data_IF_495131627069
#
_entry.id   IF_495131627069
#
_cell.length_a   1.000
_cell.length_b   1.000
_cell.length_c   1.000
_cell.angle_alpha   90.00
_cell.angle_beta   90.00
_cell.angle_gamma   90.00
#
_symmetry.space_group_name_H-M   'P 1'
#
loop_
_entity.id
_entity.type
_entity.pdbx_description
1 polymer ?
#
# COMPACT_ATOMS: atom_id res chain seq x y z
N UNK A 1 -55.85 -47.61 -4.04
CA UNK A 1 -56.30 -46.97 -4.35
C UNK A 1 -55.60 -45.87 -4.83
N UNK A 2 -55.19 -45.57 -5.97
CA UNK A 2 -55.27 -45.79 -7.57
C UNK A 2 -56.46 -44.33 -7.63
N UNK A 3 -56.70 -43.49 -8.53
CA UNK A 3 -56.89 -42.66 -9.40
C UNK A 3 -56.13 -41.96 -10.21
N UNK A 4 -55.22 -42.41 -11.24
CA UNK A 4 -54.89 -41.94 -12.20
C UNK A 4 -55.80 -40.67 -12.78
N UNK A 5 -55.38 -39.85 -13.36
CA UNK A 5 -56.07 -38.96 -14.81
C UNK A 5 -55.17 -38.68 -15.88
N UNK A 6 -54.96 -39.35 -16.57
CA UNK A 6 -54.47 -38.76 -18.09
C UNK A 6 -55.77 -37.85 -18.73
N UNK A 7 -54.91 -36.83 -19.59
CA UNK A 7 -55.26 -36.06 -21.04
C UNK A 7 -53.89 -35.85 -22.01
N UNK A 8 -53.81 -36.85 -23.01
CA UNK A 8 -53.14 -36.19 -23.99
C UNK A 8 -54.40 -35.56 -25.35
N UNK A 9 -54.00 -34.49 -25.36
CA UNK A 9 -53.09 -33.83 -26.64
C UNK A 9 -53.71 -32.98 -27.58
N UNK A 10 -52.92 -31.71 -27.61
CA UNK A 10 -53.34 -31.23 -29.01
C UNK A 10 -51.86 -30.11 -29.41
N UNK A 11 -51.72 -31.04 -31.09
CA UNK A 11 -50.36 -30.50 -31.34
C UNK A 11 -50.84 -29.53 -32.75
N UNK A 12 -50.25 -28.08 -32.59
CA UNK A 12 -50.21 -26.88 -33.53
C UNK A 12 -49.04 -26.57 -33.45
N UNK A 13 -48.27 -26.72 -34.84
CA UNK A 13 -47.09 -26.24 -35.56
C UNK A 13 -47.54 -25.01 -35.73
N UNK A 14 -46.50 -23.70 -35.75
CA UNK A 14 -46.09 -22.88 -36.46
C UNK A 14 -44.53 -22.69 -36.16
N UNK A 15 -43.81 -22.92 -36.86
CA UNK A 15 -42.70 -22.21 -37.81
C UNK A 15 -41.99 -20.95 -36.77
N UNK A 16 -40.46 -20.87 -37.10
CA UNK A 16 -39.96 -20.28 -36.30
C UNK A 16 -39.57 -19.16 -37.06
N UNK A 17 -39.33 -18.17 -35.89
CA UNK A 17 -38.14 -16.50 -36.35
C UNK A 17 -36.91 -16.83 -35.75
N UNK A 18 -36.08 -17.61 -36.35
CA UNK A 18 -34.52 -16.93 -36.02
C UNK A 18 -34.23 -15.65 -36.24
N UNK A 19 -33.46 -15.22 -35.36
CA UNK A 19 -32.45 -13.73 -35.59
C UNK A 19 -33.16 -13.05 -34.12
N UNK A 20 -32.06 -12.73 -33.54
CA UNK A 20 -31.00 -12.02 -33.71
C UNK A 20 -30.57 -11.98 -32.15
N UNK A 21 -29.18 -12.70 -32.57
CA UNK A 21 -27.85 -11.95 -32.03
C UNK A 21 -27.66 -10.97 -31.86
N UNK A 22 -27.53 -10.07 -30.50
CA UNK A 22 -26.79 -8.89 -29.94
C UNK A 22 -26.91 -8.45 -29.23
N UNK A 23 -26.49 -9.17 -27.78
CA UNK A 23 -26.44 -8.83 -26.41
C UNK A 23 -25.50 -7.62 -26.73
N UNK A 24 -25.59 -6.05 -25.81
CA UNK A 24 -24.66 -4.92 -26.15
C UNK A 24 -23.63 -5.59 -25.60
N UNK A 25 -22.19 -6.34 -26.36
CA UNK A 25 -21.03 -6.23 -26.30
C UNK A 25 -20.55 -4.87 -24.91
N UNK A 26 -20.55 -5.94 -23.54
CA UNK A 26 -20.02 -5.37 -22.95
C UNK A 26 -18.54 -4.92 -23.03
N UNK A 27 -18.18 -3.45 -23.49
CA UNK A 27 -16.66 -3.55 -23.36
C UNK A 27 -16.42 -2.74 -22.28
N UNK A 28 -15.85 -4.16 -21.93
CA UNK A 28 -15.59 -4.43 -20.32
C UNK A 28 -14.18 -4.11 -20.21
N UNK A 29 -14.26 -3.05 -18.97
CA UNK A 29 -12.89 -2.56 -18.73
C UNK A 29 -11.53 -3.36 -18.45
N UNK A 30 -10.73 -3.57 -19.49
CA UNK A 30 -9.88 -4.84 -20.04
C UNK A 30 -9.23 -3.77 -18.45
N UNK A 31 -9.13 -4.56 -17.17
CA UNK A 31 -7.45 -4.67 -16.14
C UNK A 31 -6.80 -5.63 -17.09
N UNK A 32 -5.64 -4.77 -17.12
CA UNK A 32 -4.48 -5.61 -16.95
C UNK A 32 -3.82 -5.48 -15.81
N UNK A 33 -3.74 -6.90 -15.54
CA UNK A 33 -2.92 -7.32 -14.40
C UNK A 33 -1.63 -6.54 -14.24
N UNK A 34 -1.33 -5.56 -13.40
CA UNK A 34 -0.14 -5.20 -13.16
C UNK A 34 1.55 -5.66 -12.69
N UNK A 35 0.66 -7.05 -11.76
CA UNK A 35 1.46 -7.59 -11.09
C UNK A 35 1.01 -9.32 -11.97
N UNK A 36 2.44 -9.77 -11.87
CA UNK A 36 2.39 -11.21 -12.17
C UNK A 36 1.83 -12.25 -10.92
N UNK A 37 1.57 -13.61 -11.09
CA UNK A 37 1.22 -14.27 -10.08
C UNK A 37 2.31 -14.63 -8.92
N UNK A 38 3.81 -14.24 -9.22
CA UNK A 38 4.59 -14.74 -8.45
C UNK A 38 4.30 -13.34 -7.51
N UNK A 39 4.65 -12.57 -7.84
CA UNK A 39 4.62 -10.99 -7.08
C UNK A 39 3.19 -11.22 -6.47
N UNK A 40 2.08 -11.31 -6.78
CA UNK A 40 0.70 -11.53 -6.03
C UNK A 40 0.77 -12.15 -4.75
N UNK A 41 1.20 -13.55 -5.21
CA UNK A 41 1.88 -14.63 -4.41
C UNK A 41 2.62 -14.36 -2.74
N UNK A 42 3.91 -13.33 -3.07
CA UNK A 42 4.73 -12.70 -2.24
C UNK A 42 3.69 -11.54 -1.46
N UNK A 43 3.05 -10.63 -1.87
CA UNK A 43 2.18 -9.70 -1.39
C UNK A 43 1.19 -10.23 -0.37
N UNK A 44 0.47 -11.82 -0.95
CA UNK A 44 -0.44 -11.89 -0.27
C UNK A 44 0.13 -13.00 1.37
N UNK A 45 1.67 -13.27 0.83
CA UNK A 45 2.11 -13.58 2.13
C UNK A 45 2.55 -12.82 3.30
N UNK A 46 2.97 -11.22 2.20
CA UNK A 46 3.17 -10.35 3.30
C UNK A 46 2.40 -9.83 3.91
N UNK A 47 1.04 -10.21 4.20
CA UNK A 47 -0.26 -9.51 4.01
C UNK A 47 -1.29 -10.72 4.95
N UNK A 48 -0.90 -11.65 5.32
CA UNK A 48 -1.56 -13.44 5.26
C UNK A 48 -2.88 -13.03 6.34
N UNK A 49 -2.70 -11.95 7.42
CA UNK A 49 -3.32 -11.69 8.53
C UNK A 49 -4.35 -10.87 7.91
N UNK A 50 -4.80 -10.51 6.99
CA UNK A 50 -5.65 -9.74 6.34
C UNK A 50 -7.29 -11.18 6.38
N UNK A 51 -6.57 -12.01 5.88
CA UNK A 51 -7.55 -13.59 5.52
C UNK A 51 -8.71 -13.11 4.78
N UNK A 52 -9.88 -13.00 5.33
CA UNK A 52 -11.09 -12.34 4.16
C UNK A 52 -11.75 -10.88 4.61
N UNK A 53 -10.81 -10.24 5.01
CA UNK A 53 -11.33 -9.08 5.23
C UNK A 53 -10.27 -8.31 3.99
N UNK A 54 -11.28 -7.14 3.37
CA UNK A 54 -10.95 -5.79 2.64
C UNK A 54 -10.36 -4.89 3.51
N UNK A 55 -9.33 -4.29 3.37
CA UNK A 55 -9.13 -3.41 4.12
C UNK A 55 -9.37 -2.04 2.98
N UNK A 56 -9.46 -1.25 3.41
CA UNK A 56 -9.88 0.01 2.55
C UNK A 56 -9.34 1.60 3.02
N UNK A 57 -8.99 1.38 3.73
CA UNK A 57 -8.49 2.31 4.47
C UNK A 57 -6.39 3.14 4.66
N UNK A 58 -6.21 2.51 3.58
CA UNK A 58 -5.09 2.75 3.21
C UNK A 58 -4.46 4.32 3.11
N UNK A 59 -5.28 5.28 3.05
CA UNK A 59 -4.86 7.06 3.01
C UNK A 59 -4.99 7.17 4.86
N UNK A 60 -5.92 6.71 5.45
CA UNK A 60 -5.83 6.71 7.01
C UNK A 60 -3.89 6.60 7.42
N UNK A 61 -4.12 5.05 7.31
CA UNK A 61 -2.87 4.16 7.64
C UNK A 61 -2.72 2.71 7.04
N UNK A 62 -1.73 2.69 6.10
CA UNK A 62 -0.86 1.87 5.47
C UNK A 62 -0.83 0.33 6.83
N UNK A 63 -0.76 -0.36 6.28
CA UNK A 63 -0.54 -1.73 6.99
C UNK A 63 1.30 -2.22 6.54
N UNK A 64 1.49 -2.35 7.44
CA UNK A 64 3.19 -3.35 7.41
C UNK A 64 3.05 -4.43 6.68
N UNK A 65 4.13 -4.85 6.42
CA UNK A 65 4.11 -6.31 5.93
C UNK A 65 5.03 -6.85 7.01
N UNK A 66 4.55 -8.13 6.85
CA UNK A 66 5.06 -9.10 7.89
C UNK A 66 6.70 -9.82 8.25
N UNK A 67 7.41 -9.62 6.81
CA UNK A 67 8.90 -9.35 6.78
C UNK A 67 9.51 -7.66 7.84
N UNK A 68 8.39 -7.08 7.34
CA UNK A 68 8.78 -5.90 7.70
C UNK A 68 9.32 -5.82 9.56
N UNK A 69 7.81 -6.52 10.13
CA UNK A 69 7.94 -6.30 11.35
C UNK A 69 8.95 -7.42 11.72
N UNK A 70 9.42 -8.47 11.45
CA UNK A 70 10.31 -9.49 11.42
C UNK A 70 12.05 -8.69 11.68
N UNK A 71 12.02 -8.25 10.46
CA UNK A 71 13.32 -7.46 10.01
C UNK A 71 13.43 -6.47 11.43
N UNK A 72 12.72 -6.08 11.74
CA UNK A 72 12.84 -4.95 12.61
C UNK A 72 13.05 -5.46 14.11
N UNK A 73 12.25 -6.09 14.36
CA UNK A 73 12.86 -7.04 15.48
C UNK A 73 14.00 -7.50 15.75
N UNK A 74 14.35 -8.35 14.52
CA UNK A 74 15.49 -9.04 14.54
C UNK A 74 16.81 -7.94 14.65
N UNK A 75 16.69 -6.63 14.31
CA UNK A 75 17.41 -5.83 14.36
C UNK A 75 17.33 -5.05 16.00
N UNK A 76 16.71 -4.86 16.23
CA UNK A 76 16.71 -4.32 17.58
C UNK A 76 17.08 -5.39 18.72
N UNK A 77 16.98 -7.00 18.45
CA UNK A 77 17.16 -7.91 19.32
C UNK A 77 18.93 -8.17 19.03
N UNK A 78 19.36 -8.15 17.85
CA UNK A 78 20.55 -8.26 17.12
C UNK A 78 21.58 -7.21 17.63
N UNK A 79 20.92 -5.83 17.24
CA UNK A 79 21.85 -4.69 18.08
C UNK A 79 21.91 -3.71 19.74
N UNK A 80 22.66 -2.84 19.68
CA UNK A 80 22.36 -1.50 20.58
C UNK A 80 22.61 -0.75 20.45
N UNK A 81 21.43 0.09 20.07
CA UNK A 81 20.95 1.40 19.88
C UNK A 81 21.18 2.07 20.87
N UNK A 82 21.83 3.27 21.15
CA UNK A 82 22.13 4.31 22.32
C UNK A 82 22.08 5.59 21.08
N UNK A 83 21.97 6.55 22.45
CA UNK A 83 21.39 8.23 21.79
C UNK A 83 22.94 8.65 20.70
N UNK A 84 22.99 8.67 19.77
CA UNK A 84 23.76 8.93 19.19
C UNK A 84 24.89 10.15 19.10
N UNK A 85 24.51 11.20 20.08
CA UNK A 85 25.31 11.87 20.75
C UNK A 85 25.83 11.76 21.61
N UNK A 86 26.08 10.39 22.36
CA UNK A 86 26.77 9.48 23.35
C UNK A 86 28.27 9.65 22.59
N UNK A 87 29.28 9.31 23.80
CA UNK A 87 30.78 8.82 22.66
C UNK A 87 31.39 7.66 23.02
N UNK A 88 30.22 6.75 22.78
CA UNK A 88 30.33 5.02 22.55
C UNK A 88 30.65 4.39 21.80
N UNK A 89 30.92 3.26 21.60
CA UNK A 89 30.74 2.44 20.11
C UNK A 89 29.30 2.05 20.07
N UNK A 90 28.45 1.58 20.65
CA UNK A 90 27.04 1.75 20.44
C UNK A 90 25.89 2.93 19.99
N UNK A 91 26.73 4.10 19.90
CA UNK A 91 26.54 5.76 19.38
C UNK A 91 26.61 5.78 18.39
N UNK A 92 28.05 5.30 17.95
CA UNK A 92 28.22 5.65 16.20
C UNK A 92 27.46 4.08 15.74
N UNK A 93 27.18 3.07 15.70
CA UNK A 93 26.11 2.24 15.30
C UNK A 93 24.85 3.05 15.24
N UNK A 94 24.59 3.69 16.23
CA UNK A 94 23.18 4.31 15.90
C UNK A 94 23.20 5.54 15.13
N UNK A 95 24.25 6.29 14.71
CA UNK A 95 24.98 7.32 14.21
C UNK A 95 24.52 6.45 12.30
N UNK A 96 25.36 5.94 12.44
CA UNK A 96 25.74 5.37 10.72
C UNK A 96 24.31 4.83 10.90
N UNK A 97 23.45 3.62 11.43
CA UNK A 97 22.01 3.45 11.33
C UNK A 97 21.25 4.90 10.60
N UNK A 98 21.41 5.80 11.11
CA UNK A 98 20.41 7.21 11.20
C UNK A 98 21.14 7.63 9.43
N UNK A 99 22.30 8.13 9.62
CA UNK A 99 23.01 8.50 8.02
C UNK A 99 22.49 7.15 7.06
N UNK A 100 22.55 5.80 7.38
CA UNK A 100 22.29 5.39 6.40
C UNK A 100 20.64 5.52 5.68
N UNK A 101 20.07 5.51 6.60
CA UNK A 101 18.67 5.92 6.21
C UNK A 101 18.18 6.89 5.86
N UNK A 102 19.04 8.59 5.99
CA UNK A 102 18.93 9.65 5.21
C UNK A 102 19.41 9.24 3.66
N UNK A 103 20.55 8.56 3.60
CA UNK A 103 20.72 8.29 2.22
C UNK A 103 19.70 7.54 1.21
N UNK A 104 18.77 6.80 1.90
CA UNK A 104 18.33 6.04 1.38
C UNK A 104 16.74 6.52 0.94
N UNK A 105 16.64 7.77 1.53
CA UNK A 105 15.47 8.80 1.54
C UNK A 105 15.92 9.41 0.49
N UNK A 106 16.72 10.33 0.41
CA UNK A 106 17.60 11.06 -0.90
C UNK A 106 17.70 10.17 -1.64
N UNK A 107 17.84 9.24 -2.10
CA UNK A 107 18.18 8.49 -3.15
C UNK A 107 16.45 7.63 -3.81
N UNK A 108 15.70 7.88 -2.75
CA UNK A 108 13.74 7.63 -2.97
C UNK A 108 13.63 8.68 -3.81
N UNK A 109 14.19 10.36 -3.80
CA UNK A 109 13.52 11.05 -4.18
C UNK A 109 14.59 11.48 -5.42
N UNK A 110 15.33 10.47 -5.37
CA UNK A 110 15.94 11.45 -6.56
C UNK A 110 17.47 12.03 -6.46
N UNK A 111 17.75 12.28 -5.54
CA UNK A 111 18.27 13.65 -5.08
C UNK A 111 19.70 13.27 -4.29
N UNK A 112 20.94 14.25 -3.81
CA UNK A 112 21.88 14.01 -3.02
C UNK A 112 21.75 15.04 -2.11
N UNK A 113 22.73 14.33 -0.56
CA UNK A 113 22.87 15.40 0.26
C UNK A 113 23.44 17.22 -0.09
N UNK A 114 24.57 16.94 -0.96
CA UNK A 114 24.57 18.49 -1.59
C UNK A 114 23.89 19.16 -1.95
N UNK A 115 22.60 19.17 -2.58
CA UNK A 115 21.19 18.98 -2.81
C UNK A 115 20.36 19.69 -1.61
N UNK A 116 19.84 18.99 -1.18
CA UNK A 116 19.40 18.32 -0.05
C UNK A 116 19.32 17.56 1.46
N UNK A 117 18.51 18.41 2.28
CA UNK A 117 18.78 17.81 3.65
C UNK A 117 17.78 17.21 4.24
N UNK A 118 17.36 16.23 4.99
CA UNK A 118 16.42 15.06 5.48
C UNK A 118 16.74 15.32 6.95
N UNK A 119 15.43 15.54 7.25
CA UNK A 119 15.22 16.00 8.38
C UNK A 119 14.04 15.33 9.14
N UNK A 120 14.49 14.68 10.18
CA UNK A 120 13.51 13.63 10.64
C UNK A 120 12.74 14.36 11.67
N UNK A 121 10.93 14.20 11.56
CA UNK A 121 10.10 14.54 12.48
C UNK A 121 9.21 13.45 13.00
N UNK A 122 8.25 14.08 13.50
CA UNK A 122 7.37 12.42 13.92
C UNK A 122 6.11 12.50 13.10
N UNK A 123 6.14 13.10 12.49
CA UNK A 123 5.26 12.87 10.96
C UNK A 123 4.72 14.51 10.10
N UNK A 124 4.26 14.07 9.05
CA UNK A 124 3.96 15.27 8.50
C UNK A 124 3.34 16.41 9.18
N UNK A 125 2.34 16.65 9.80
CA UNK A 125 2.16 17.26 10.80
C UNK A 125 3.10 18.28 11.47
N UNK A 126 3.95 17.67 11.88
CA UNK A 126 5.22 18.24 13.02
C UNK A 126 5.99 18.83 11.99
N UNK A 127 6.78 18.24 10.93
CA UNK A 127 7.13 18.72 9.60
C UNK A 127 6.24 20.59 9.16
N UNK A 128 5.53 20.35 8.82
CA UNK A 128 4.49 20.98 8.50
C UNK A 128 4.61 22.76 9.55
N UNK A 129 4.09 21.80 10.86
CA UNK A 129 4.75 23.23 12.12
C UNK A 129 6.08 23.72 11.94
N UNK A 130 7.10 22.62 12.02
CA UNK A 130 8.06 23.59 12.14
C UNK A 130 8.45 24.75 10.76
N UNK A 131 7.88 24.52 9.61
CA UNK A 131 7.97 25.28 8.57
C UNK A 131 7.12 26.04 8.66
N UNK A 132 6.03 26.37 9.26
CA UNK A 132 4.68 27.50 9.85
C UNK A 132 5.50 28.38 10.42
N UNK A 133 6.12 27.51 11.89
CA UNK A 133 7.09 28.69 12.63
C UNK A 133 8.14 29.09 12.40
N UNK A 134 9.05 28.94 11.68
CA UNK A 134 10.25 28.71 11.06
C UNK A 134 10.31 29.60 10.02
N UNK A 135 9.30 29.38 8.99
CA UNK A 135 9.55 30.49 7.78
C UNK A 135 9.07 31.46 7.83
N UNK A 136 10.19 33.02 7.35
CA UNK A 136 9.63 34.30 7.37
C UNK A 136 8.29 34.85 6.19
N UNK A 137 7.14 34.42 6.18
CA UNK A 137 6.48 34.64 5.22
C UNK A 137 6.49 36.17 4.48
N UNK A 138 6.48 36.75 5.59
CA UNK A 138 6.66 38.45 5.04
C UNK A 138 7.80 38.89 4.52
N UNK A 139 8.58 38.07 4.44
CA UNK A 139 9.45 39.16 3.20
C UNK A 139 10.70 39.76 4.13
N UNK A 140 10.80 39.91 5.22
CA UNK A 140 11.71 40.91 6.49
C UNK A 140 11.10 41.75 6.50
N UNK A 141 10.00 42.54 6.71
CA UNK A 141 9.60 43.49 7.30
C UNK A 141 9.42 43.19 8.41
N UNK A 142 10.45 43.74 9.34
CA UNK A 142 9.49 43.68 10.75
C UNK A 142 8.73 44.70 11.00
N UNK A 143 7.33 44.49 12.13
CA UNK A 143 6.50 45.41 12.85
C UNK A 143 7.06 46.45 13.08
#
# INVERSE_FOLDING_TARGET
MDVRNKNEGAKGRVEGVENDETSPESTGLFYMEILNQDELKKLKAEFSRLKNSCYLDHAGASLYAESQIASHFSELQTNIYSNPHSRNPSSTITTDAIDFVRHKILAHFGTTADEYTVIFTSGATSALKIVAESFEFNGGNPH
#
